data_IF_365249225186
#
_entry.id   IF_365249225186
#
_cell.length_a   1.000
_cell.length_b   1.000
_cell.length_c   1.000
_cell.angle_alpha   90.00
_cell.angle_beta   90.00
_cell.angle_gamma   90.00
#
_symmetry.space_group_name_H-M   'P 1'
#
loop_
_entity.id
_entity.type
_entity.pdbx_description
1 polymer ?
#
# COMPACT_ATOMS: atom_id res chain seq x y z
N UNK A 1 -18.50 -3.43 10.34
CA UNK A 1 -18.10 -2.73 8.26
C UNK A 1 -16.91 -3.92 8.23
N UNK A 2 -16.75 -4.63 7.23
CA UNK A 2 -15.69 -4.96 6.64
C UNK A 2 -14.40 -4.02 6.50
N UNK A 3 -13.60 -4.54 6.85
CA UNK A 3 -11.81 -4.03 6.50
C UNK A 3 -11.95 -3.27 4.93
N UNK A 4 -12.53 -3.72 3.78
CA UNK A 4 -12.49 -3.86 2.52
C UNK A 4 -13.96 -2.31 2.54
N UNK A 5 -14.96 -2.53 3.08
CA UNK A 5 -15.91 -0.90 3.27
C UNK A 5 -14.93 0.33 3.56
N UNK A 6 -14.50 -0.50 5.07
CA UNK A 6 -13.70 1.00 5.60
C UNK A 6 -12.41 1.37 4.92
N UNK A 7 -11.89 0.62 4.10
CA UNK A 7 -10.42 1.33 2.79
C UNK A 7 -11.24 1.61 1.50
N UNK A 8 -12.61 1.29 1.18
CA UNK A 8 -13.76 2.14 -0.05
C UNK A 8 -13.82 3.63 0.73
N UNK A 9 -14.54 3.44 1.77
CA UNK A 9 -14.69 4.88 2.56
C UNK A 9 -13.59 5.52 3.02
N UNK A 10 -12.24 5.20 3.50
CA UNK A 10 -11.45 6.18 3.13
C UNK A 10 -10.73 6.60 2.20
N UNK A 11 -10.67 4.96 1.35
CA UNK A 11 -9.82 6.07 -0.41
C UNK A 11 -10.86 7.32 -0.89
N UNK A 12 -11.93 7.55 -0.40
CA UNK A 12 -13.52 8.52 -1.21
C UNK A 12 -12.92 9.76 -0.30
N UNK A 13 -13.00 9.30 1.08
CA UNK A 13 -13.03 10.49 2.03
C UNK A 13 -11.81 10.88 2.60
N UNK A 14 -10.65 10.11 2.60
CA UNK A 14 -9.46 10.22 3.42
C UNK A 14 -7.79 10.34 2.16
N UNK A 15 -7.67 11.94 1.49
CA UNK A 15 -7.09 12.00 0.40
C UNK A 15 -5.22 11.22 0.84
N UNK A 16 -5.01 11.09 1.98
CA UNK A 16 -4.08 10.71 2.39
C UNK A 16 -3.92 9.06 2.16
N UNK A 17 -5.21 8.56 2.43
CA UNK A 17 -5.41 7.16 2.12
C UNK A 17 -5.21 6.83 0.65
N UNK A 18 -6.42 7.54 -0.01
CA UNK A 18 -5.97 7.44 -1.56
C UNK A 18 -4.62 7.48 -2.33
N UNK A 19 -3.58 8.65 -1.70
CA UNK A 19 -2.43 8.33 -2.42
C UNK A 19 -1.62 6.92 -1.69
N UNK A 20 -1.78 6.70 -0.57
CA UNK A 20 -1.17 5.17 -0.32
C UNK A 20 -1.24 4.34 -1.29
N UNK A 21 -2.89 3.93 -1.86
CA UNK A 21 -3.35 3.25 -2.50
C UNK A 21 -2.85 3.56 -3.62
N UNK A 22 -2.36 4.89 -4.37
CA UNK A 22 -1.90 5.14 -5.26
C UNK A 22 -0.74 4.92 -5.68
N UNK A 23 0.14 5.14 -4.77
CA UNK A 23 1.90 4.69 -4.07
C UNK A 23 1.76 3.31 -4.55
N UNK A 24 1.13 2.31 -3.97
CA UNK A 24 0.80 0.71 -3.42
C UNK A 24 1.18 0.29 -5.10
N UNK A 25 -0.34 0.66 -5.59
CA UNK A 25 0.18 0.41 -7.51
C UNK A 25 1.15 0.90 -8.09
N UNK A 26 1.44 2.06 -7.90
CA UNK A 26 2.93 2.26 -8.59
C UNK A 26 4.31 0.83 -8.21
N UNK A 27 4.03 1.39 -7.08
CA UNK A 27 5.12 0.44 -6.73
C UNK A 27 5.07 -1.08 -7.04
N UNK A 28 3.54 -1.64 -7.08
CA UNK A 28 3.45 -3.16 -7.81
C UNK A 28 3.76 -2.45 -9.20
N UNK A 29 3.39 -2.09 -9.96
CA UNK A 29 4.04 -1.66 -11.40
C UNK A 29 5.10 -1.62 -11.55
N UNK A 30 6.10 -1.32 -11.17
CA UNK A 30 7.68 -1.20 -10.66
C UNK A 30 8.15 -2.01 -10.53
N UNK A 31 7.47 -3.19 -9.62
CA UNK A 31 8.02 -4.49 -9.28
C UNK A 31 7.56 -5.17 -10.45
N UNK A 32 6.78 -5.35 -10.89
CA UNK A 32 6.09 -6.03 -12.00
C UNK A 32 7.00 -6.54 -13.08
N UNK A 33 7.67 -4.71 -13.28
CA UNK A 33 8.66 -4.33 -14.56
C UNK A 33 9.78 -4.56 -14.04
N UNK A 34 10.52 -4.50 -13.16
CA UNK A 34 11.77 -5.31 -12.87
C UNK A 34 11.81 -6.77 -12.85
N UNK A 35 10.57 -7.61 -12.18
CA UNK A 35 10.35 -9.07 -12.27
C UNK A 35 10.47 -9.62 -13.75
N UNK A 36 9.89 -8.71 -14.91
CA UNK A 36 9.57 -9.49 -15.69
C UNK A 36 10.80 -8.72 -16.73
N UNK A 37 12.05 -8.24 -16.56
CA UNK A 37 13.17 -8.26 -16.63
C UNK A 37 14.24 -9.59 -16.33
N UNK A 38 14.06 -10.64 -17.66
CA UNK A 38 15.11 -11.81 -17.61
C UNK A 38 16.42 -11.70 -16.86
N UNK A 39 16.90 -10.09 -16.57
CA UNK A 39 18.54 -10.12 -15.97
C UNK A 39 18.31 -9.09 -14.99
N UNK A 40 17.70 -9.73 -13.87
CA UNK A 40 18.02 -9.10 -12.89
C UNK A 40 19.53 -8.80 -12.32
N UNK A 41 20.03 -7.57 -12.38
CA UNK A 41 21.21 -7.33 -11.57
C UNK A 41 21.34 -7.34 -9.90
N UNK A 42 22.43 -6.98 -9.59
CA UNK A 42 22.36 -6.58 -7.91
C UNK A 42 21.53 -5.27 -8.29
N UNK A 43 21.66 -4.50 -8.56
CA UNK A 43 20.84 -3.51 -8.70
C UNK A 43 19.48 -3.33 -9.07
N UNK A 44 18.90 -4.35 -9.78
CA UNK A 44 17.33 -4.09 -9.60
C UNK A 44 16.70 -5.29 -8.68
N UNK A 45 17.76 -6.29 -7.89
CA UNK A 45 17.27 -7.11 -6.55
C UNK A 45 17.28 -6.53 -5.70
N UNK A 46 18.03 -4.73 -5.22
CA UNK A 46 18.33 -4.13 -4.84
C UNK A 46 16.86 -3.38 -4.99
N UNK A 47 16.85 -2.87 -5.82
CA UNK A 47 15.56 -1.92 -5.97
C UNK A 47 14.29 -3.04 -5.77
N UNK A 48 14.09 -4.42 -5.77
CA UNK A 48 12.76 -5.28 -5.69
C UNK A 48 13.19 -5.30 -4.39
N UNK A 49 13.91 -5.44 -3.48
CA UNK A 49 13.75 -5.08 -1.90
C UNK A 49 13.19 -4.09 -1.35
N UNK A 50 13.91 -3.07 -2.04
CA UNK A 50 13.10 -1.87 -1.24
C UNK A 50 11.89 -1.42 -1.56
N UNK A 51 11.52 -1.68 -2.95
CA UNK A 51 9.56 -1.78 -3.08
C UNK A 51 9.30 -2.79 -2.30
N UNK A 52 9.50 -4.08 -2.39
CA UNK A 52 8.77 -4.79 -1.29
C UNK A 52 8.93 -4.19 0.14
N UNK A 53 9.85 -3.86 0.52
CA UNK A 53 9.93 -3.17 2.28
C UNK A 53 8.80 -1.78 2.16
N UNK A 54 8.71 -1.36 0.90
CA UNK A 54 7.95 0.34 0.87
C UNK A 54 6.87 -0.18 0.70
N UNK A 55 6.63 -1.69 -0.52
CA UNK A 55 5.12 -1.74 -0.27
C UNK A 55 4.01 -2.21 0.72
N UNK A 56 5.15 -3.23 2.09
CA UNK A 56 4.56 -3.58 3.28
C UNK A 56 4.52 -2.62 4.53
N UNK A 57 5.35 -1.48 3.96
CA UNK A 57 5.50 0.08 5.14
C UNK A 57 3.89 0.62 4.72
N UNK A 58 3.55 0.83 3.18
CA UNK A 58 2.52 1.46 3.09
C UNK A 58 1.17 0.47 3.29
N UNK A 59 1.17 -1.17 2.72
CA UNK A 59 0.40 -1.76 3.62
C UNK A 59 0.24 -1.67 5.05
N UNK A 60 1.00 -1.57 6.25
CA UNK A 60 0.98 -1.61 7.28
C UNK A 60 0.46 0.41 7.76
N UNK A 61 1.20 1.30 6.72
CA UNK A 61 0.34 2.60 6.98
C UNK A 61 -1.40 2.27 6.80
N UNK A 62 -1.74 1.89 5.75
CA UNK A 62 -3.23 1.45 5.66
C UNK A 62 -4.10 0.82 6.77
N UNK A 63 -3.57 -0.29 7.18
CA UNK A 63 -3.97 -0.85 7.86
C UNK A 63 -4.06 -0.03 9.65
N UNK A 64 -3.36 0.85 9.97
CA UNK A 64 -3.21 1.83 10.78
C UNK A 64 -4.80 2.86 10.35
N UNK A 65 -5.10 3.24 9.72
CA UNK A 65 -5.86 4.49 9.40
C UNK A 65 -6.83 3.23 9.35
N UNK A 66 -7.35 2.05 8.91
CA UNK A 66 -8.27 1.63 9.08
C UNK A 66 -8.95 1.23 10.22
N UNK A 67 -7.91 0.85 10.98
CA UNK A 67 -7.93 0.58 12.14
C UNK A 67 -8.42 1.56 13.56
N UNK A 68 -7.64 3.16 12.84
CA UNK A 68 -7.74 4.68 13.51
C UNK A 68 -9.72 4.45 13.36
N UNK A 69 -9.45 4.80 12.13
CA UNK A 69 -10.91 4.68 11.49
C UNK A 69 -12.45 3.92 12.26
N UNK A 70 -11.73 2.56 12.36
CA UNK A 70 -12.98 1.35 12.88
C UNK A 70 -12.64 1.96 14.84
N UNK A 71 -12.02 2.43 14.98
CA UNK A 71 -11.32 2.80 16.63
C UNK A 71 -12.50 3.63 17.12
N UNK A 72 -12.20 4.35 16.41
CA UNK A 72 -12.95 6.15 16.23
C UNK A 72 -14.91 6.13 16.14
N UNK A 73 -15.03 4.95 15.32
CA UNK A 73 -15.87 4.81 14.84
C UNK A 73 -17.17 3.94 15.47
N UNK A 74 -16.38 2.70 16.27
CA UNK A 74 -16.65 1.72 17.18
C UNK A 74 -16.95 2.24 18.65
N UNK A 75 -16.19 2.97 18.91
CA UNK A 75 -16.39 3.92 20.72
C UNK A 75 -17.90 5.00 20.54
N UNK A 76 -19.05 4.78 19.69
CA UNK A 76 -20.13 5.48 19.17
C UNK A 76 -21.67 4.67 19.64
#
# INVERSE_FOLDING_TARGET
MNDVDVKEYLIQNDQKFRQLVQRHQSYESELEALKNRSFLNEHDKFEETVIKKKKLALKDQMQVRIHDYQTEHAQG
#
